data_IF_125766350112
#
_entry.id   IF_125766350112
#
_cell.length_a   1.000
_cell.length_b   1.000
_cell.length_c   1.000
_cell.angle_alpha   90.00
_cell.angle_beta   90.00
_cell.angle_gamma   90.00
#
_symmetry.space_group_name_H-M   'P 1'
#
loop_
_entity.id
_entity.type
_entity.pdbx_description
1 polymer ?
#
# COMPACT_ATOMS: atom_id res chain seq x y z
N UNK A 1 -21.01 -6.69 9.31
CA UNK A 1 -22.03 -6.17 9.74
C UNK A 1 -21.74 -4.81 9.35
N UNK A 2 -22.81 -4.27 8.97
CA UNK A 2 -22.14 -2.65 7.95
C UNK A 2 -22.86 -1.48 9.19
N UNK A 3 -22.34 -0.58 9.48
CA UNK A 3 -22.67 0.09 10.62
C UNK A 3 -22.30 1.50 9.99
N UNK A 4 -23.36 1.74 8.97
CA UNK A 4 -24.07 3.52 8.54
C UNK A 4 -24.12 3.80 10.07
N UNK A 5 -23.64 4.32 10.65
CA UNK A 5 -24.28 5.40 11.54
C UNK A 5 -23.97 6.99 11.16
N UNK A 6 -25.52 7.52 10.70
CA UNK A 6 -25.91 8.98 10.62
C UNK A 6 -25.66 9.76 12.01
N UNK A 7 -24.71 11.07 11.65
CA UNK A 7 -24.45 11.95 12.86
C UNK A 7 -25.90 12.28 12.73
N UNK A 8 -26.47 11.96 13.98
CA UNK A 8 -27.75 12.91 14.65
C UNK A 8 -27.74 14.26 15.52
N UNK A 9 -28.22 15.50 14.74
CA UNK A 9 -27.76 16.26 15.74
C UNK A 9 -29.34 15.86 16.80
N UNK A 10 -28.66 16.16 18.37
CA UNK A 10 -29.20 16.02 19.30
C UNK A 10 -28.59 17.23 20.20
N UNK A 11 -29.06 18.08 20.92
CA UNK A 11 -28.52 19.25 22.10
C UNK A 11 -28.34 18.66 22.85
N UNK A 12 -27.42 18.46 23.78
CA UNK A 12 -26.10 17.78 24.08
C UNK A 12 -24.94 18.06 24.56
N UNK A 13 -24.00 18.04 25.34
CA UNK A 13 -22.60 18.13 25.70
C UNK A 13 -22.06 17.22 24.47
N UNK A 14 -21.80 17.57 23.28
CA UNK A 14 -21.39 16.57 22.16
C UNK A 14 -20.05 16.17 22.29
N UNK A 15 -20.05 14.88 22.81
CA UNK A 15 -19.29 13.60 22.70
C UNK A 15 -18.50 13.33 21.68
N UNK A 16 -17.18 13.85 21.58
CA UNK A 16 -16.18 13.74 20.67
C UNK A 16 -16.57 12.20 20.19
N UNK A 17 -16.35 12.34 18.79
CA UNK A 17 -16.27 10.31 18.66
C UNK A 17 -14.74 10.15 18.46
N UNK A 18 -14.40 9.20 19.00
CA UNK A 18 -13.39 8.73 19.28
C UNK A 18 -12.98 7.79 18.36
N UNK A 19 -11.83 8.12 17.07
CA UNK A 19 -11.46 7.44 16.53
C UNK A 19 -10.21 7.19 16.09
N UNK A 20 -9.98 5.95 15.68
CA UNK A 20 -7.77 5.98 15.45
C UNK A 20 -7.42 6.63 14.37
N UNK A 21 -5.87 6.87 13.76
CA UNK A 21 -6.04 7.29 12.93
C UNK A 21 -6.23 6.74 11.37
N UNK A 22 -6.02 5.23 11.14
CA UNK A 22 -6.30 4.15 10.72
C UNK A 22 -7.89 4.69 10.05
N UNK A 23 -8.65 4.20 11.11
CA UNK A 23 -10.35 4.63 10.92
C UNK A 23 -10.70 5.78 10.47
N UNK A 24 -10.04 6.78 10.64
CA UNK A 24 -10.11 8.64 9.89
C UNK A 24 -9.86 8.68 9.01
N UNK A 25 -8.70 7.72 8.12
CA UNK A 25 -7.92 7.97 7.49
C UNK A 25 -8.83 7.20 6.28
N UNK A 26 -9.92 6.04 6.48
CA UNK A 26 -10.44 5.31 6.18
C UNK A 26 -11.63 5.74 5.77
N UNK A 27 -12.22 6.64 6.62
CA UNK A 27 -13.52 7.62 6.15
C UNK A 27 -13.45 8.34 5.93
N UNK A 28 -11.89 9.68 5.52
CA UNK A 28 -12.08 10.52 4.27
C UNK A 28 -11.30 10.29 3.48
N UNK A 29 -10.88 9.29 3.08
CA UNK A 29 -10.85 8.95 1.66
C UNK A 29 -11.43 7.45 1.28
N UNK A 30 -12.11 6.90 1.92
CA UNK A 30 -13.01 6.04 1.38
C UNK A 30 -14.54 6.27 1.53
N UNK A 31 -15.47 7.15 2.57
CA UNK A 31 -16.61 7.50 2.48
C UNK A 31 -16.74 8.51 2.18
N UNK A 32 -15.70 9.77 2.43
CA UNK A 32 -16.19 11.35 2.23
C UNK A 32 -15.45 11.85 1.02
N UNK A 33 -14.68 10.36 0.30
CA UNK A 33 -13.98 10.33 -0.89
C UNK A 33 -12.89 11.87 -1.36
N UNK A 34 -12.20 12.27 -0.08
CA UNK A 34 -11.77 13.30 -0.15
C UNK A 34 -10.32 13.38 -0.79
N UNK A 35 -10.11 14.72 -1.98
CA UNK A 35 -9.36 14.35 -2.71
C UNK A 35 -7.74 14.63 -2.32
N UNK A 36 -6.81 13.92 -2.62
CA UNK A 36 -5.46 14.24 -2.05
C UNK A 36 -4.72 15.37 -3.18
N UNK A 37 -4.77 16.60 -2.33
CA UNK A 37 -4.28 17.76 -3.53
C UNK A 37 -2.72 17.76 -2.91
N UNK A 38 -1.26 16.79 -3.57
CA UNK A 38 -0.48 17.70 -3.96
C UNK A 38 0.39 18.66 -3.81
N UNK A 39 1.34 19.19 -2.64
CA UNK A 39 2.12 20.52 -3.84
C UNK A 39 2.64 20.33 -5.01
N UNK A 40 2.26 21.25 -6.23
CA UNK A 40 3.16 20.76 -7.01
C UNK A 40 4.18 21.84 -7.12
N UNK A 41 5.58 21.49 -7.10
CA UNK A 41 6.71 22.17 -6.96
C UNK A 41 6.91 22.61 -7.91
N UNK A 42 6.04 24.39 -8.29
CA UNK A 42 6.77 24.73 -9.41
C UNK A 42 8.04 24.76 -9.73
N UNK A 43 8.63 24.19 -10.44
CA UNK A 43 10.42 24.88 -10.91
C UNK A 43 9.86 26.58 -11.39
N UNK A 44 10.59 27.54 -11.39
CA UNK A 44 11.07 28.88 -11.73
C UNK A 44 10.66 28.45 -13.42
N UNK A 45 11.16 27.68 -14.09
CA UNK A 45 11.45 27.60 -15.64
C UNK A 45 10.02 26.59 -16.03
N UNK A 46 9.23 25.82 -15.15
CA UNK A 46 7.87 25.46 -15.44
C UNK A 46 6.77 26.54 -15.92
N UNK A 47 6.86 26.74 -17.19
CA UNK A 47 5.36 26.98 -17.72
C UNK A 47 5.00 26.02 -18.23
N UNK A 48 4.09 25.95 -17.30
CA UNK A 48 2.69 25.07 -17.40
C UNK A 48 2.30 25.21 -18.98
N UNK A 49 2.70 24.58 -19.79
CA UNK A 49 1.63 24.25 -21.23
C UNK A 49 0.65 23.39 -20.80
N UNK A 50 -0.52 23.72 -19.90
CA UNK A 50 -1.43 23.50 -19.79
C UNK A 50 -2.24 23.28 -20.96
N UNK A 51 -2.62 22.17 -21.34
CA UNK A 51 -3.79 22.36 -22.86
C UNK A 51 -4.45 23.09 -22.07
N UNK A 52 -5.16 23.89 -23.32
CA UNK A 52 -5.56 25.26 -23.21
C UNK A 52 -7.04 24.60 -23.35
N UNK A 53 -7.89 25.46 -22.48
CA UNK A 53 -9.66 25.26 -23.01
C UNK A 53 -10.27 24.75 -24.05
N UNK A 54 -9.49 25.02 -25.06
CA UNK A 54 -9.85 24.68 -26.54
C UNK A 54 -9.79 23.63 -26.49
N UNK A 55 -8.05 23.21 -26.68
CA UNK A 55 -7.96 21.83 -26.85
C UNK A 55 -8.69 20.99 -26.25
N UNK A 56 -9.24 20.96 -24.74
CA UNK A 56 -10.08 19.63 -24.06
C UNK A 56 -11.33 19.52 -24.89
N UNK A 57 -11.55 21.00 -24.93
CA UNK A 57 -13.55 20.78 -25.96
C UNK A 57 -13.22 20.29 -27.08
N UNK A 58 -11.90 20.89 -27.80
CA UNK A 58 -11.70 19.98 -29.13
C UNK A 58 -11.19 18.22 -29.40
N UNK A 59 -11.04 18.23 -28.09
CA UNK A 59 -10.73 16.40 -27.65
C UNK A 59 -12.28 16.13 -27.12
N UNK A 60 -13.19 16.40 -26.66
CA UNK A 60 -14.06 15.91 -26.09
C UNK A 60 -15.24 16.25 -27.31
N UNK A 61 -15.08 16.71 -28.23
CA UNK A 61 -15.85 16.72 -29.65
C UNK A 61 -15.77 15.52 -30.54
N UNK A 62 -14.06 15.58 -30.37
CA UNK A 62 -13.83 14.49 -30.99
C UNK A 62 -14.04 12.99 -31.10
N UNK A 63 -13.72 12.94 -29.25
CA UNK A 63 -14.04 11.36 -29.02
C UNK A 63 -15.47 11.25 -28.14
N UNK A 64 -16.46 12.18 -28.78
CA UNK A 64 -18.28 11.98 -28.87
C UNK A 64 -18.30 11.80 -27.47
N UNK A 65 -17.61 11.75 -26.44
CA UNK A 65 -18.14 11.02 -25.15
C UNK A 65 -18.58 12.36 -24.37
N UNK A 66 -19.77 12.49 -24.13
CA UNK A 66 -19.98 13.04 -22.88
C UNK A 66 -18.94 12.17 -21.88
N UNK A 67 -18.51 12.88 -21.51
CA UNK A 67 -17.74 12.67 -19.85
C UNK A 67 -18.64 13.25 -19.05
N UNK A 68 -19.49 12.61 -18.90
CA UNK A 68 -20.38 13.05 -17.29
C UNK A 68 -19.41 12.93 -16.46
N UNK A 69 -18.94 13.89 -15.94
CA UNK A 69 -18.44 14.42 -15.01
C UNK A 69 -19.98 14.11 -13.79
N UNK A 70 -19.03 12.89 -13.61
CA UNK A 70 -19.70 12.14 -12.30
C UNK A 70 -20.97 13.03 -11.69
N UNK A 71 -22.09 12.85 -12.25
CA UNK A 71 -22.82 13.59 -11.21
C UNK A 71 -22.51 13.89 -9.92
N UNK A 72 -21.85 14.69 -9.13
CA UNK A 72 -21.70 14.84 -7.87
C UNK A 72 -23.00 14.71 -7.01
N UNK A 73 -23.41 14.19 -6.67
CA UNK A 73 -25.34 14.19 -6.34
C UNK A 73 -25.33 15.57 -5.64
N UNK A 74 -26.45 16.32 -6.08
CA UNK A 74 -26.43 17.74 -5.37
C UNK A 74 -26.60 17.59 -4.31
N UNK A 75 -25.38 18.47 -3.30
CA UNK A 75 -25.44 18.56 -1.94
C UNK A 75 -24.14 17.90 -1.31
N UNK A 76 -23.67 16.70 -2.09
CA UNK A 76 -22.60 16.16 -1.03
C UNK A 76 -21.08 16.95 -1.45
N UNK A 77 -21.08 17.75 -0.35
CA UNK A 77 -19.33 18.82 -0.25
C UNK A 77 -18.93 17.31 0.46
N UNK A 78 -17.58 17.27 0.47
CA UNK A 78 -16.44 16.22 1.02
C UNK A 78 -16.69 17.42 2.44
N UNK A 79 -16.72 16.69 3.71
CA UNK A 79 -16.65 16.43 5.07
C UNK A 79 -15.57 18.00 5.40
N UNK A 80 -15.44 19.08 5.81
CA UNK A 80 -14.32 19.78 5.99
C UNK A 80 -13.30 19.05 6.75
N UNK A 81 -13.12 17.93 7.89
CA UNK A 81 -12.81 17.51 8.54
C UNK A 81 -11.83 16.27 7.51
N UNK A 82 -12.51 15.81 6.62
CA UNK A 82 -11.90 14.96 5.51
C UNK A 82 -10.87 15.48 4.64
N UNK A 83 -11.23 16.73 4.41
CA UNK A 83 -10.30 18.23 3.78
C UNK A 83 -8.84 18.38 4.64
N UNK A 84 -9.36 17.98 5.96
CA UNK A 84 -7.94 18.63 6.76
C UNK A 84 -7.45 17.49 6.72
N UNK A 85 -7.90 15.85 6.79
CA UNK A 85 -7.54 14.72 6.90
C UNK A 85 -6.43 14.86 5.69
N UNK A 86 -7.24 14.74 4.88
CA UNK A 86 -6.23 14.88 3.23
C UNK A 86 -5.09 15.76 3.28
N UNK A 87 -5.35 17.13 3.48
CA UNK A 87 -4.04 18.08 3.33
C UNK A 87 -2.90 17.84 4.38
N UNK A 88 -3.51 17.28 5.70
CA UNK A 88 -2.49 16.19 6.77
C UNK A 88 -1.62 15.04 5.60
N UNK A 89 -1.92 14.29 5.27
CA UNK A 89 -1.60 13.15 4.67
C UNK A 89 -0.65 14.24 3.12
N UNK A 90 -1.08 15.28 2.75
CA UNK A 90 -0.51 15.63 1.41
C UNK A 90 0.34 16.74 1.75
N UNK A 91 0.57 17.38 3.25
CA UNK A 91 2.13 17.39 3.74
C UNK A 91 3.23 16.54 4.38
N UNK A 92 2.50 15.24 3.50
CA UNK A 92 4.06 14.65 3.99
C UNK A 92 5.32 14.86 4.06
N UNK A 93 6.27 14.72 4.78
CA UNK A 93 7.64 15.13 4.47
C UNK A 93 8.33 14.32 3.64
N UNK A 94 9.60 14.77 2.78
CA UNK A 94 10.38 13.82 1.66
C UNK A 94 11.07 13.16 2.86
N UNK A 95 11.33 13.40 4.04
CA UNK A 95 12.45 12.66 4.92
C UNK A 95 11.36 10.41 5.11
N UNK A 96 10.00 10.93 5.18
CA UNK A 96 9.21 9.67 5.14
C UNK A 96 9.03 8.91 4.16
N UNK A 97 9.22 10.09 2.70
CA UNK A 97 8.90 9.27 1.31
C UNK A 97 7.81 10.39 0.75
N UNK A 98 7.59 11.14 1.38
CA UNK A 98 7.11 12.43 0.50
C UNK A 98 6.11 12.15 -0.31
N UNK A 99 5.36 12.40 -1.52
CA UNK A 99 4.46 12.03 -2.09
C UNK A 99 4.06 11.08 -2.61
N UNK A 100 5.07 10.14 -2.57
CA UNK A 100 4.69 8.80 -2.98
C UNK A 100 4.39 8.12 -2.21
N UNK A 101 4.72 8.01 -0.94
CA UNK A 101 3.94 7.26 0.48
C UNK A 101 2.37 8.35 0.98
N UNK A 102 2.53 9.20 0.79
CA UNK A 102 0.66 10.00 0.75
C UNK A 102 0.20 9.63 0.00
N UNK A 103 0.27 9.07 -1.29
CA UNK A 103 -0.61 8.78 -2.33
C UNK A 103 -0.65 6.89 -2.02
N UNK A 104 0.21 6.13 -1.53
CA UNK A 104 0.18 5.08 -0.83
C UNK A 104 -0.47 4.66 -0.09
N UNK A 105 -0.77 5.83 1.16
CA UNK A 105 -1.38 5.66 1.84
C UNK A 105 -2.93 6.05 1.77
N UNK A 106 -2.94 7.15 1.10
CA UNK A 106 -4.51 7.20 0.75
C UNK A 106 -5.02 6.32 0.11
N UNK A 107 -4.53 5.39 -0.74
CA UNK A 107 -5.11 4.03 -1.46
C UNK A 107 -5.20 3.25 -0.43
N UNK A 108 -4.44 2.96 0.28
CA UNK A 108 -4.86 2.25 1.07
C UNK A 108 -5.88 2.17 1.91
N UNK A 109 -6.00 3.57 2.18
CA UNK A 109 -7.16 3.91 3.24
C UNK A 109 -8.68 3.97 2.22
N UNK A 110 -8.24 4.06 0.93
CA UNK A 110 -9.45 4.16 0.15
C UNK A 110 -9.97 2.67 -0.01
N UNK A 111 -9.07 1.58 -0.54
CA UNK A 111 -9.50 0.22 -0.07
C UNK A 111 -10.25 -0.06 0.77
N UNK A 112 -9.82 0.46 2.06
CA UNK A 112 -9.72 -0.29 3.20
C UNK A 112 -9.16 -1.28 3.87
N UNK A 113 -7.63 -1.23 3.15
CA UNK A 113 -6.38 -2.24 3.56
C UNK A 113 -5.36 -1.79 3.79
N UNK A 114 -4.68 -2.50 4.75
CA UNK A 114 -3.31 -2.28 5.20
C UNK A 114 -1.98 -3.16 4.22
N UNK A 115 -0.87 -2.66 4.26
CA UNK A 115 0.15 -2.82 3.58
C UNK A 115 0.72 -4.68 3.85
N UNK A 116 0.64 -5.30 2.73
CA UNK A 116 1.26 -6.90 2.94
C UNK A 116 2.28 -6.94 3.28
N UNK A 117 2.36 -7.70 4.43
CA UNK A 117 3.54 -7.55 5.28
C UNK A 117 4.22 -9.26 5.16
N UNK A 118 3.51 -10.24 4.71
CA UNK A 118 3.22 -11.23 4.14
C UNK A 118 3.27 -12.51 5.56
N UNK A 119 2.09 -12.26 5.94
CA UNK A 119 1.93 -13.11 7.12
C UNK A 119 2.22 -14.57 7.31
N UNK A 120 2.52 -14.80 8.10
CA UNK A 120 2.95 -16.49 8.31
C UNK A 120 3.62 -17.27 7.02
N UNK A 121 4.78 -16.50 6.23
CA UNK A 121 4.80 -16.44 4.70
C UNK A 121 6.48 -17.13 5.47
N UNK A 122 7.03 -18.72 5.06
CA UNK A 122 8.28 -18.55 5.14
C UNK A 122 9.12 -19.17 4.19
N UNK A 123 10.28 -18.55 3.93
CA UNK A 123 11.19 -18.79 3.04
C UNK A 123 11.34 -20.78 2.48
N UNK A 124 10.93 -20.83 1.32
CA UNK A 124 11.29 -22.45 0.65
C UNK A 124 12.23 -22.64 -0.13
N UNK A 125 12.93 -23.67 -0.03
CA UNK A 125 14.02 -24.10 -1.09
C UNK A 125 13.50 -24.87 -2.05
N UNK A 126 13.13 -24.65 -3.33
CA UNK A 126 12.72 -25.03 -3.87
C UNK A 126 13.45 -25.14 -5.36
N UNK A 127 13.07 -26.06 -6.71
CA UNK A 127 14.28 -26.17 -7.64
C UNK A 127 14.26 -24.96 -8.76
N UNK A 128 14.94 -24.22 -8.86
CA UNK A 128 14.89 -23.61 -10.15
C UNK A 128 14.17 -23.41 -11.32
N UNK A 129 14.15 -24.73 -11.86
CA UNK A 129 13.60 -25.27 -12.99
C UNK A 129 13.02 -26.27 -12.71
N UNK A 130 11.79 -26.86 -13.46
CA UNK A 130 11.21 -28.06 -13.41
C UNK A 130 10.85 -28.41 -14.57
N UNK A 131 10.77 -29.92 -15.20
CA UNK A 131 10.25 -30.21 -16.61
C UNK A 131 9.50 -31.04 -16.15
N UNK A 132 8.40 -30.95 -16.93
CA UNK A 132 7.12 -31.78 -16.89
C UNK A 132 7.50 -32.98 -17.85
N UNK A 133 7.21 -34.00 -17.03
CA UNK A 133 6.76 -35.36 -17.81
C UNK A 133 5.85 -36.13 -17.89
N UNK A 134 5.64 -37.47 -18.63
CA UNK A 134 5.02 -38.47 -18.25
C UNK A 134 4.76 -39.08 -16.84
N UNK A 135 5.15 -38.72 -15.89
CA UNK A 135 5.95 -39.68 -14.81
C UNK A 135 4.68 -37.94 -13.88
N UNK A 136 5.18 -36.88 -14.17
CA UNK A 136 5.04 -35.71 -13.26
C UNK A 136 5.98 -34.60 -13.31
N UNK A 137 6.00 -33.93 -12.50
CA UNK A 137 7.32 -32.80 -12.15
C UNK A 137 8.26 -33.25 -11.98
N UNK A 138 9.58 -32.89 -12.62
CA UNK A 138 10.78 -33.32 -11.96
C UNK A 138 11.79 -32.19 -11.97
N UNK A 139 12.74 -31.94 -11.09
CA UNK A 139 13.60 -31.06 -10.98
C UNK A 139 14.43 -31.22 -11.76
N UNK A 140 14.96 -30.18 -12.40
CA UNK A 140 16.29 -29.55 -13.85
C UNK A 140 17.71 -30.13 -12.81
N UNK A 141 18.19 -30.67 -13.36
CA UNK A 141 19.68 -30.96 -13.23
C UNK A 141 20.73 -30.59 -13.90
N UNK A 142 21.74 -29.89 -13.34
CA UNK A 142 23.08 -29.61 -14.17
C UNK A 142 24.52 -30.44 -13.71
N UNK A 143 24.87 -30.75 -14.62
CA UNK A 143 26.51 -31.52 -14.37
C UNK A 143 27.33 -30.23 -13.94
N UNK A 144 27.60 -30.80 -12.17
CA UNK A 144 28.51 -30.11 -11.69
C UNK A 144 30.22 -30.14 -11.50
N UNK A 145 30.36 -31.64 -12.02
CA UNK A 145 30.92 -32.49 -11.88
C UNK A 145 31.38 -33.65 -12.84
N UNK A 146 32.69 -34.38 -12.79
CA UNK A 146 32.46 -35.79 -13.25
C UNK A 146 33.69 -36.67 -12.59
N UNK A 147 33.25 -38.12 -11.91
CA UNK A 147 34.02 -38.53 -11.14
C UNK A 147 34.16 -40.15 -11.51
N UNK A 148 35.47 -40.44 -10.85
CA UNK A 148 35.49 -42.03 -11.21
C UNK A 148 35.18 -42.89 -10.18
N UNK A 149 34.39 -43.90 -9.71
CA UNK A 149 33.87 -44.32 -8.78
C UNK A 149 33.97 -46.15 -9.63
N UNK A 150 34.54 -46.73 -8.54
CA UNK A 150 34.52 -48.18 -8.84
C UNK A 150 33.57 -48.82 -8.14
N UNK A 151 33.31 -49.64 -9.31
CA UNK A 151 31.53 -49.80 -8.91
C UNK A 151 31.89 -51.84 -9.82
N UNK A 152 31.45 -52.38 -8.88
CA UNK A 152 31.57 -53.64 -9.37
C UNK A 152 33.32 -54.31 -9.35
N UNK A 153 33.69 -53.92 -9.02
CA UNK A 153 35.54 -54.09 -9.06
C UNK A 153 36.03 -53.47 -10.72
N UNK A 154 35.00 -52.75 -11.29
CA UNK A 154 35.48 -51.84 -12.24
C UNK A 154 35.13 -50.13 -12.22
N UNK A 155 36.19 -49.34 -12.98
CA UNK A 155 36.21 -48.22 -12.76
C UNK A 155 35.39 -47.77 -13.94
N UNK A 156 34.43 -46.76 -13.32
CA UNK A 156 33.47 -45.78 -14.45
C UNK A 156 33.51 -44.29 -14.23
N UNK A 157 33.45 -43.17 -14.85
CA UNK A 157 33.34 -42.30 -14.96
C UNK A 157 31.45 -41.73 -14.78
N UNK A 158 31.47 -41.46 -13.79
CA UNK A 158 30.13 -40.58 -13.51
C UNK A 158 29.78 -39.12 -13.22
N UNK A 159 29.03 -38.86 -14.16
CA UNK A 159 28.40 -37.45 -14.08
C UNK A 159 28.06 -37.40 -12.61
N UNK A 160 28.60 -36.55 -12.32
CA UNK A 160 28.02 -35.76 -10.83
C UNK A 160 27.20 -34.49 -11.14
N UNK A 161 25.59 -35.10 -11.02
CA UNK A 161 24.36 -33.67 -10.82
C UNK A 161 24.23 -33.15 -9.88
N UNK A 162 24.16 -31.90 -9.67
CA UNK A 162 23.31 -30.72 -8.91
C UNK A 162 22.01 -30.45 -9.20
N UNK A 163 21.10 -30.01 -8.18
CA UNK A 163 19.85 -29.36 -8.90
C UNK A 163 20.06 -27.61 -8.40
N UNK A 164 20.17 -27.33 -9.05
CA UNK A 164 19.94 -25.68 -8.75
C UNK A 164 18.58 -24.96 -8.03
N UNK A 165 19.03 -24.49 -6.97
CA UNK A 165 17.79 -24.61 -6.13
C UNK A 165 17.98 -22.57 -6.20
N UNK A 166 16.35 -22.24 -5.60
CA UNK A 166 16.15 -20.82 -5.10
C UNK A 166 15.23 -20.91 -3.94
N UNK A 167 15.04 -19.71 -3.59
CA UNK A 167 13.81 -19.54 -2.43
C UNK A 167 13.17 -18.70 -3.03
N UNK A 168 11.30 -19.94 -2.42
CA UNK A 168 10.46 -18.86 -2.84
C UNK A 168 9.39 -18.69 -1.65
N UNK A 169 9.13 -17.48 -1.32
CA UNK A 169 9.30 -16.07 -1.65
C UNK A 169 10.90 -16.36 -1.11
N UNK A 170 11.49 -15.21 -1.89
CA UNK A 170 13.07 -15.18 -1.33
C UNK A 170 12.95 -13.94 -0.20
N UNK A 171 13.75 -14.30 0.94
CA UNK A 171 13.89 -13.68 1.92
C UNK A 171 13.82 -12.26 1.98
N UNK A 172 14.30 -11.91 0.55
CA UNK A 172 14.37 -10.22 0.79
C UNK A 172 13.07 -9.93 0.27
N UNK A 173 12.18 -10.28 -0.30
CA UNK A 173 10.91 -10.38 -0.61
C UNK A 173 10.44 -10.04 0.77
N UNK A 174 10.16 -10.66 1.87
CA UNK A 174 9.82 -10.63 2.60
C UNK A 174 10.32 -9.48 3.47
N UNK A 175 11.23 -9.38 3.35
CA UNK A 175 12.22 -8.08 4.27
C UNK A 175 11.74 -6.30 4.12
N UNK A 176 11.93 -6.61 2.47
CA UNK A 176 11.21 -5.73 1.82
C UNK A 176 9.71 -5.43 1.94
N UNK A 177 8.88 -6.09 1.77
CA UNK A 177 7.16 -6.15 2.43
C UNK A 177 7.04 -5.78 3.82
N UNK A 178 8.07 -6.36 4.55
CA UNK A 178 8.10 -5.81 6.46
C UNK A 178 8.22 -3.95 6.42
N UNK A 179 9.47 -3.76 5.89
CA UNK A 179 9.47 -2.24 5.32
C UNK A 179 9.07 -1.49 4.91
N UNK A 180 8.03 -1.78 3.73
CA UNK A 180 6.33 -1.37 3.11
C UNK A 180 5.88 -0.89 4.38
N UNK A 181 5.12 -1.84 5.59
CA UNK A 181 4.94 -2.18 6.20
C UNK A 181 5.18 -0.89 7.66
N UNK A 182 6.56 -1.14 7.77
CA UNK A 182 7.29 -0.26 9.19
C UNK A 182 6.96 1.54 8.33
N UNK A 183 7.22 1.59 6.99
CA UNK A 183 7.17 2.91 6.61
C UNK A 183 5.87 4.06 6.68
N UNK A 184 5.26 2.79 5.81
CA UNK A 184 3.40 3.43 6.19
C UNK A 184 3.47 3.22 7.82
N UNK A 185 3.45 2.43 8.77
CA UNK A 185 3.22 2.93 9.88
C UNK A 185 3.74 4.27 10.77
N UNK A 186 4.88 4.08 10.03
CA UNK A 186 5.22 5.77 10.38
C UNK A 186 4.48 7.02 9.66
N UNK A 187 4.25 6.55 8.76
CA UNK A 187 3.48 7.70 8.43
C UNK A 187 1.73 7.93 9.14
N UNK A 188 1.52 6.61 9.38
CA UNK A 188 0.19 6.66 10.20
C UNK A 188 0.60 7.53 11.24
N UNK A 189 1.88 7.13 12.22
CA UNK A 189 2.08 7.84 13.10
C UNK A 189 1.94 9.51 13.04
N UNK A 190 2.97 9.77 12.17
CA UNK A 190 2.99 11.46 11.91
C UNK A 190 2.15 12.29 11.64
N UNK A 191 0.95 11.35 10.72
CA UNK A 191 -0.69 11.70 10.40
C UNK A 191 -1.31 12.04 11.74
N UNK A 192 -1.02 10.87 12.64
CA UNK A 192 -1.97 11.02 14.12
C UNK A 192 -1.06 12.23 14.49
N UNK A 193 -0.49 12.64 14.64
CA UNK A 193 0.72 13.43 15.23
C UNK A 193 0.22 15.11 14.99
N UNK A 194 0.00 15.00 13.49
CA UNK A 194 -0.31 16.11 12.86
C UNK A 194 -1.51 16.50 13.22
N UNK A 195 -2.49 15.47 12.81
CA UNK A 195 -4.03 15.69 13.56
C UNK A 195 -3.93 16.21 14.83
N UNK A 196 -3.55 15.60 16.11
CA UNK A 196 -3.46 15.85 17.27
C UNK A 196 -3.56 17.52 17.44
N UNK A 197 -1.54 17.93 17.29
CA UNK A 197 -1.24 19.09 17.26
C UNK A 197 -2.11 20.19 15.92
N UNK A 198 -2.30 19.59 15.32
CA UNK A 198 -3.57 20.94 14.28
C UNK A 198 -4.50 21.11 15.30
N UNK A 199 -5.24 20.30 15.89
CA UNK A 199 -6.32 20.91 16.93
C UNK A 199 -7.82 21.50 16.07
N UNK A 200 -7.47 20.95 14.81
CA UNK A 200 -9.21 21.47 13.77
C UNK A 200 -9.59 20.63 13.89
N UNK A 201 -9.81 19.31 14.48
CA UNK A 201 -11.21 18.77 14.83
C UNK A 201 -11.41 18.77 16.10
N UNK A 202 -12.89 19.77 16.40
CA UNK A 202 -13.71 19.91 17.04
C UNK A 202 -13.95 18.81 18.03
N UNK A 203 -15.03 18.09 16.56
CA UNK A 203 -15.91 17.80 17.08
C UNK A 203 -15.34 15.61 17.08
N UNK A 204 -14.08 15.46 16.47
CA UNK A 204 -13.50 13.99 16.82
C UNK A 204 -12.30 14.09 17.55
N UNK A 205 -11.69 13.25 18.13
CA UNK A 205 -10.66 12.70 18.86
C UNK A 205 -9.75 12.03 18.36
N UNK A 206 -8.84 12.14 17.93
CA UNK A 206 -8.16 11.12 17.36
C UNK A 206 -7.62 10.67 18.46
N UNK A 207 -7.46 9.05 18.62
CA UNK A 207 -7.17 8.17 19.67
C UNK A 207 -5.83 7.54 19.53
N UNK A 208 -4.63 7.87 20.78
CA UNK A 208 -3.63 6.70 20.32
C UNK A 208 -3.82 5.61 19.83
N UNK A 209 -5.04 5.09 19.32
CA UNK A 209 -5.27 3.69 19.13
C UNK A 209 -4.16 3.65 17.74
N UNK A 210 -2.88 2.40 17.38
CA UNK A 210 -2.77 2.07 16.33
C UNK A 210 -2.72 0.67 15.86
N UNK A 211 -2.02 0.44 14.46
CA UNK A 211 -1.87 -1.25 14.03
C UNK A 211 -0.55 -1.28 15.33
N UNK A 212 -0.17 -2.52 15.15
CA UNK A 212 0.96 -3.24 15.42
C UNK A 212 2.10 -2.64 14.63
N UNK A 213 2.87 -2.25 15.45
CA UNK A 213 4.21 -1.34 14.56
C UNK A 213 4.96 -2.89 13.68
N UNK A 214 5.33 -4.04 14.64
CA UNK A 214 5.85 -4.98 13.87
C UNK A 214 4.89 -6.18 14.06
N UNK A 215 3.56 -6.74 13.28
CA UNK A 215 2.97 -7.63 13.37
C UNK A 215 3.28 -9.08 13.31
N UNK A 216 4.58 -9.55 12.85
CA UNK A 216 4.73 -10.48 12.58
C UNK A 216 5.94 -11.21 13.69
N UNK A 217 6.52 -9.88 14.72
CA UNK A 217 7.29 -10.22 15.96
C UNK A 217 5.91 -11.27 16.82
N UNK A 218 6.52 -12.36 17.35
CA UNK A 218 5.57 -13.10 18.14
C UNK A 218 6.00 -12.19 19.66
N UNK A 219 5.47 -11.74 20.09
CA UNK A 219 5.45 -11.37 21.86
C UNK A 219 5.52 -12.74 22.50
N UNK A 220 6.51 -13.10 22.88
CA UNK A 220 7.50 -14.32 23.44
C UNK A 220 6.28 -13.75 25.37
N UNK A 221 5.75 -14.46 25.78
CA UNK A 221 4.86 -14.24 26.74
C UNK A 221 5.55 -14.99 27.94
#
# INVERSE_FOLDING_TARGET
MSMQGRIGRAGGAKVKRALGVQAMLEWAFRVEQAQLELPVRRGIDDEEFGFGMEYVLIQRARLGCKVDGGQNKRGSYTHAYAEVVAATVAGMPDSLGGKRLAIYVAELARAGMTPDWMPGVVPRCVPMETKQNQYGERSSTIIVGIERVRTRGKWRTVEVLACPVTWRPHPEQIASARRGYEDWWQALDWVRDGLVVGGMLREVEVTAAMPKVRPWVARWG
#
